data_IF_835693510077
#
_entry.id   IF_835693510077
#
_cell.length_a   1.000
_cell.length_b   1.000
_cell.length_c   1.000
_cell.angle_alpha   90.00
_cell.angle_beta   90.00
_cell.angle_gamma   90.00
#
_symmetry.space_group_name_H-M   'P 1'
#
loop_
_entity.id
_entity.type
_entity.pdbx_description
1 polymer ?
#
# COMPACT_ATOMS: atom_id res chain seq x y z
N UNK A 1 -2.80 2.01 -4.30
CA UNK A 1 -4.31 1.82 -3.75
C UNK A 1 -5.24 1.53 -5.02
N UNK A 2 -6.10 1.24 -4.84
CA UNK A 2 -7.10 0.41 -5.41
C UNK A 2 -8.11 1.26 -5.49
N UNK A 3 -8.81 2.13 -6.28
CA UNK A 3 -10.14 2.80 -6.59
C UNK A 3 -10.76 2.64 -8.20
N UNK A 4 -11.70 2.73 -8.22
CA UNK A 4 -12.63 2.96 -8.89
C UNK A 4 -12.07 3.05 -10.35
N UNK A 5 -11.13 4.56 -10.53
CA UNK A 5 -10.47 5.21 -11.53
C UNK A 5 -8.94 5.37 -11.43
N UNK A 6 -7.87 5.78 -12.59
CA UNK A 6 -6.29 5.53 -11.82
C UNK A 6 -6.46 7.10 -11.36
N UNK A 7 -7.15 8.19 -11.80
CA UNK A 7 -6.94 9.79 -11.15
C UNK A 7 -7.49 9.21 -10.20
N UNK A 8 -8.77 8.88 -9.90
CA UNK A 8 -9.17 9.08 -8.16
C UNK A 8 -8.16 8.12 -7.33
N UNK A 9 -7.37 6.93 -7.89
CA UNK A 9 -6.12 6.39 -7.32
C UNK A 9 -5.42 7.37 -6.77
N UNK A 10 -4.81 8.19 -7.76
CA UNK A 10 -3.74 9.29 -7.83
C UNK A 10 -3.97 10.19 -6.49
N UNK A 11 -4.92 10.85 -6.96
CA UNK A 11 -5.70 12.16 -5.80
C UNK A 11 -5.66 11.40 -4.02
N UNK A 12 -6.24 10.68 -4.25
CA UNK A 12 -7.06 9.62 -2.87
C UNK A 12 -5.91 9.34 -1.99
N UNK A 13 -4.45 9.21 -3.13
CA UNK A 13 -2.81 8.76 -2.58
C UNK A 13 -2.32 9.60 -1.70
N UNK A 14 -2.19 11.09 -2.74
CA UNK A 14 -1.76 12.05 -2.46
C UNK A 14 -2.71 12.87 -1.15
N UNK A 15 -3.75 12.04 -0.94
CA UNK A 15 -4.64 13.14 0.14
C UNK A 15 -4.21 12.12 1.62
N UNK A 16 -4.04 10.78 1.43
CA UNK A 16 -3.87 9.87 2.38
C UNK A 16 -2.24 10.44 3.08
N UNK A 17 -1.30 10.43 1.91
CA UNK A 17 0.01 10.88 2.54
C UNK A 17 0.33 11.80 3.10
N UNK A 18 -0.95 12.82 3.16
CA UNK A 18 -0.51 14.42 3.80
C UNK A 18 -1.44 13.78 5.20
N UNK A 19 -2.24 12.71 5.38
CA UNK A 19 -2.67 12.62 7.17
C UNK A 19 -1.65 12.02 7.45
N UNK A 20 -1.20 11.31 6.48
CA UNK A 20 -0.02 10.04 7.18
C UNK A 20 1.43 11.30 7.34
N UNK A 21 1.52 11.92 8.15
CA UNK A 21 2.35 12.97 9.07
C UNK A 21 2.94 13.42 10.08
N UNK A 22 3.95 12.99 10.30
CA UNK A 22 4.97 13.47 11.67
C UNK A 22 4.10 12.28 12.99
N UNK A 23 4.80 13.20 14.27
CA UNK A 23 3.86 12.02 15.54
C UNK A 23 4.25 10.77 15.31
N UNK A 24 3.56 9.92 16.53
CA UNK A 24 3.65 8.57 16.80
C UNK A 24 3.30 7.72 15.21
N UNK A 25 4.26 6.65 14.88
CA UNK A 25 3.99 5.98 14.12
C UNK A 25 2.59 5.13 13.54
N UNK A 26 2.05 4.71 14.72
CA UNK A 26 0.59 4.11 15.11
C UNK A 26 -0.53 4.98 14.72
N UNK A 27 -0.37 6.00 15.31
CA UNK A 27 -1.29 7.30 15.23
C UNK A 27 -1.39 7.63 13.26
N UNK A 28 -0.49 8.19 12.99
CA UNK A 28 -0.09 8.73 11.47
C UNK A 28 -0.74 7.22 10.82
N UNK A 29 -0.56 6.07 11.10
CA UNK A 29 -1.16 5.35 10.07
C UNK A 29 -2.34 4.64 10.45
N UNK A 30 -2.74 5.08 11.45
CA UNK A 30 -4.05 5.16 11.47
C UNK A 30 -5.17 6.44 10.92
N UNK A 31 -4.51 8.14 11.06
CA UNK A 31 -5.05 8.46 10.31
C UNK A 31 -5.24 8.69 8.73
N UNK A 32 -3.84 8.08 8.40
CA UNK A 32 -3.75 7.30 6.73
C UNK A 32 -5.13 6.77 6.66
N UNK A 33 -5.57 5.46 7.33
CA UNK A 33 -6.82 4.44 7.42
C UNK A 33 -7.66 4.91 7.11
N UNK A 34 -8.08 5.67 8.25
CA UNK A 34 -9.34 6.63 8.50
C UNK A 34 -9.86 7.48 7.31
N UNK A 35 -8.51 8.42 6.97
CA UNK A 35 -8.51 9.37 5.52
C UNK A 35 -8.86 8.29 3.97
N UNK A 36 -8.14 7.10 4.15
CA UNK A 36 -8.79 6.27 2.94
C UNK A 36 -9.73 5.84 3.19
N UNK A 37 -10.71 5.47 3.58
CA UNK A 37 -11.88 4.94 3.93
C UNK A 37 -12.97 6.02 3.78
N UNK A 38 -12.98 7.25 3.99
CA UNK A 38 -13.52 8.54 3.87
C UNK A 38 -13.78 8.70 2.65
N UNK A 39 -12.88 8.76 1.65
CA UNK A 39 -12.48 8.40 0.03
C UNK A 39 -13.01 7.44 -0.71
N UNK A 40 -14.99 8.09 -1.29
CA UNK A 40 -15.73 7.41 -2.09
C UNK A 40 -15.28 7.03 -2.74
N UNK A 41 -15.79 5.59 -3.35
CA UNK A 41 -14.43 4.95 -4.51
C UNK A 41 -13.22 4.37 -4.74
N UNK A 42 -12.54 4.74 -3.34
CA UNK A 42 -11.28 3.75 -2.57
C UNK A 42 -12.13 2.43 -2.30
N UNK A 43 -11.48 1.37 -2.92
CA UNK A 43 -11.73 0.06 -2.59
C UNK A 43 -11.08 -0.90 -1.55
N UNK A 44 -9.31 -0.41 -1.71
CA UNK A 44 -8.24 -0.75 -0.96
C UNK A 44 -7.00 0.27 -0.87
N UNK A 45 -6.66 0.31 0.25
CA UNK A 45 -5.04 1.14 0.49
C UNK A 45 -3.75 0.48 1.18
N UNK A 46 -2.41 0.52 0.72
CA UNK A 46 -1.44 -0.16 1.28
C UNK A 46 -0.83 0.84 1.74
N UNK A 47 -0.25 1.48 2.99
CA UNK A 47 0.31 2.12 3.41
C UNK A 47 1.73 1.88 3.83
N UNK A 48 2.92 2.70 3.45
CA UNK A 48 4.22 2.20 4.22
C UNK A 48 4.65 3.34 4.85
N UNK A 49 4.62 3.33 6.56
CA UNK A 49 5.41 4.36 6.65
C UNK A 49 6.91 3.93 7.18
N UNK A 50 8.28 4.05 6.99
CA UNK A 50 9.64 3.71 7.57
C UNK A 50 8.99 1.93 7.85
N UNK A 51 9.80 1.58 8.44
CA UNK A 51 9.41 -0.09 8.70
C UNK A 51 7.86 -0.47 8.64
N UNK A 52 6.64 0.10 9.09
CA UNK A 52 5.84 -0.27 9.63
C UNK A 52 4.72 -0.21 8.12
N UNK A 53 3.64 -1.28 8.28
CA UNK A 53 2.89 -1.29 6.88
C UNK A 53 1.20 -1.24 7.41
N UNK A 54 0.21 -0.46 6.94
CA UNK A 54 -0.62 -0.57 6.91
C UNK A 54 -1.99 -1.04 6.25
N UNK A 55 -2.76 -1.55 5.62
CA UNK A 55 -3.69 -2.27 4.98
C UNK A 55 -5.25 -1.67 5.25
N UNK A 56 -6.05 -1.26 4.15
CA UNK A 56 -7.34 -0.93 4.18
C UNK A 56 -8.11 -1.56 3.16
N UNK A 57 -9.33 -2.16 3.69
CA UNK A 57 -10.05 -2.55 2.55
C UNK A 57 -9.78 -3.96 1.65
N UNK A 58 -10.56 -3.88 0.55
CA UNK A 58 -9.94 -5.37 -0.50
C UNK A 58 -9.05 -4.98 -0.97
N UNK A 59 -7.90 -5.20 -0.78
CA UNK A 59 -6.46 -5.77 -1.17
C UNK A 59 -6.05 -7.23 -1.37
N UNK A 60 -5.02 -7.37 -2.83
CA UNK A 60 -5.14 -8.69 -3.01
C UNK A 60 -4.36 -9.23 -2.16
N UNK A 61 -3.59 -10.43 -1.89
CA UNK A 61 -2.89 -11.27 -1.20
C UNK A 61 -1.46 -10.73 -1.42
N UNK A 62 -0.83 -9.91 0.26
CA UNK A 62 0.38 -9.42 -0.27
C UNK A 62 1.39 -10.73 0.16
N UNK A 63 2.25 -11.09 -0.70
CA UNK A 63 3.62 -12.05 -0.59
C UNK A 63 4.62 -10.79 -0.47
N UNK A 64 5.62 -11.40 0.78
CA UNK A 64 7.26 -10.80 0.62
C UNK A 64 7.57 -12.08 -0.08
N UNK A 65 8.69 -11.54 -0.63
CA UNK A 65 9.63 -12.36 -1.87
C UNK A 65 10.91 -12.30 -0.58
N UNK A 66 11.18 -13.34 -0.54
CA UNK A 66 12.70 -13.71 0.37
C UNK A 66 13.98 -13.96 -0.61
N UNK A 67 15.03 -13.44 -0.99
CA UNK A 67 16.32 -13.60 -1.45
C UNK A 67 16.57 -12.20 -2.29
N UNK A 68 17.34 -12.42 -2.99
CA UNK A 68 17.89 -11.30 -3.62
C UNK A 68 17.62 -11.27 -4.80
N UNK A 69 17.31 -9.79 -5.95
CA UNK A 69 16.75 -9.95 -6.97
C UNK A 69 17.07 -10.55 -7.71
N UNK A 70 17.92 -11.15 -8.24
CA UNK A 70 18.22 -12.29 -9.13
C UNK A 70 17.66 -13.30 -8.85
N UNK A 71 17.46 -13.85 -7.69
CA UNK A 71 16.69 -15.42 -7.08
C UNK A 71 15.64 -15.07 -7.56
N UNK A 72 14.85 -13.93 -7.03
CA UNK A 72 13.10 -13.67 -7.49
C UNK A 72 12.84 -14.07 -8.40
N UNK A 73 13.78 -12.79 -9.55
CA UNK A 73 13.41 -12.91 -10.96
C UNK A 73 13.55 -14.35 -11.53
N UNK A 74 14.73 -15.02 -10.96
CA UNK A 74 14.81 -16.40 -11.75
C UNK A 74 13.36 -17.22 -11.40
N UNK A 75 12.87 -16.94 -10.31
CA UNK A 75 11.62 -18.09 -9.28
C UNK A 75 10.47 -17.64 -10.64
N UNK A 76 10.33 -16.24 -10.61
CA UNK A 76 9.18 -15.77 -11.72
C UNK A 76 9.01 -16.02 -12.75
N UNK A 77 10.37 -16.20 -13.26
CA UNK A 77 10.26 -16.49 -14.81
C UNK A 77 10.75 -18.09 -15.25
N UNK A 78 10.16 -18.98 -14.02
CA UNK A 78 10.38 -20.86 -14.50
C UNK A 78 11.72 -21.30 -15.47
N UNK A 79 12.61 -19.87 -15.21
CA UNK A 79 14.42 -20.92 -15.47
C UNK A 79 14.89 -21.69 -14.49
N UNK A 80 14.72 -22.92 -15.10
CA UNK A 80 15.37 -23.67 -14.38
C UNK A 80 17.13 -24.31 -15.25
N UNK A 81 17.52 -24.22 -14.05
CA UNK A 81 19.15 -24.71 -14.26
C UNK A 81 19.90 -25.78 -15.93
#
# INVERSE_FOLDING_TARGET
MVADSAALADAAAKAVCIAVMGGDVGEALRKGLERAGEIEGVRGALIIYGEHLATFGKLPKIVKLEGGPSEVLRAALHIQA
#
